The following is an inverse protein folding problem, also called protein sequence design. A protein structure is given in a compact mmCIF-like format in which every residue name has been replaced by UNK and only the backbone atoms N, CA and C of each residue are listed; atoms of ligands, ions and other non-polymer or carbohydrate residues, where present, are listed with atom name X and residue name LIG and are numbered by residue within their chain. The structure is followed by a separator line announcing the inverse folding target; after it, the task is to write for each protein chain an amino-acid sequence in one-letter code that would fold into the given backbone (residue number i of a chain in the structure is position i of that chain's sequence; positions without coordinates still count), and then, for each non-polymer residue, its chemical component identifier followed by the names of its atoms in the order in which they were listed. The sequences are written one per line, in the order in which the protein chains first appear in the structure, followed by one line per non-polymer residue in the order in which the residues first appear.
data_IF_296178019845
#
_entry.id   IF_296178019845
#
_cell.length_a   1.000
_cell.length_b   1.000
_cell.length_c   1.000
_cell.angle_alpha   90.00
_cell.angle_beta   90.00
_cell.angle_gamma   90.00
#
_symmetry.space_group_name_H-M   'P 1'
#
loop_
_entity.id
_entity.type
_entity.pdbx_description
1 polymer ?
#
# COMPACT_ATOMS: atom_id res chain seq x y z
N UNK A 1 16.19 -23.07 -9.76
CA UNK A 1 15.51 -22.11 -9.96
C UNK A 1 15.73 -21.37 -8.50
N UNK A 2 16.01 -20.06 -8.60
CA UNK A 2 16.49 -19.31 -7.45
C UNK A 2 15.41 -18.15 -7.14
N UNK A 3 14.90 -18.24 -6.26
CA UNK A 3 13.91 -17.21 -5.41
C UNK A 3 14.31 -16.44 -5.36
N UNK A 4 13.85 -15.20 -5.83
CA UNK A 4 14.13 -13.76 -5.01
C UNK A 4 13.10 -12.98 -3.90
N UNK A 5 13.18 -12.46 -3.34
CA UNK A 5 12.53 -12.53 -2.18
C UNK A 5 12.90 -10.33 -2.10
N UNK A 6 11.88 -9.89 -2.37
CA UNK A 6 11.90 -8.26 -1.79
C UNK A 6 10.71 -8.06 -0.37
N UNK A 7 11.49 -7.15 0.18
CA UNK A 7 10.56 -6.51 1.08
C UNK A 7 10.26 -4.99 0.40
N UNK A 8 9.31 -4.60 0.77
CA UNK A 8 8.96 -3.42 0.41
C UNK A 8 8.33 -1.98 1.79
N UNK A 9 8.85 -1.81 1.94
CA UNK A 9 8.52 -0.56 3.17
C UNK A 9 8.21 0.85 2.80
N UNK A 10 7.76 1.38 3.67
CA UNK A 10 7.79 3.39 3.46
C UNK A 10 8.48 3.46 4.89
N UNK A 11 9.82 4.37 4.78
CA UNK A 11 10.42 4.83 5.71
C UNK A 11 9.80 6.59 6.04
N UNK A 12 9.75 6.95 7.06
CA UNK A 12 9.48 7.99 7.53
C UNK A 12 10.22 8.82 8.41
N UNK A 13 11.20 8.38 8.31
CA UNK A 13 12.68 8.08 9.45
C UNK A 13 13.61 9.51 8.81
N UNK A 14 13.32 10.51 9.31
CA UNK A 14 14.44 11.53 8.73
C UNK A 14 13.13 12.65 8.24
N UNK A 15 11.75 12.67 7.63
CA UNK A 15 10.95 13.09 7.08
C UNK A 15 10.66 14.30 7.19
N UNK A 16 11.57 14.91 6.29
CA UNK A 16 11.01 16.91 6.96
C UNK A 16 11.42 17.48 5.17
N UNK A 17 11.13 18.84 4.94
CA UNK A 17 10.85 19.19 3.94
C UNK A 17 12.17 18.98 2.74
N UNK A 18 13.19 17.99 3.62
CA UNK A 18 15.05 18.00 2.10
C UNK A 18 14.53 16.48 2.04
N UNK A 19 13.66 15.57 3.18
CA UNK A 19 13.97 13.93 3.22
C UNK A 19 12.04 13.54 3.16
N UNK A 20 11.25 13.76 2.58
CA UNK A 20 10.06 13.29 2.60
C UNK A 20 9.81 12.24 2.89
N UNK A 21 8.88 11.23 3.14
CA UNK A 21 8.32 9.83 3.08
C UNK A 21 8.53 9.34 2.12
N UNK A 22 9.14 8.04 2.11
CA UNK A 22 9.48 7.24 0.10
C UNK A 22 8.97 5.97 0.36
N UNK A 23 9.00 5.67 -0.05
CA UNK A 23 8.98 3.81 -1.10
C UNK A 23 10.06 3.39 -1.18
N UNK A 24 10.09 2.16 -0.14
CA UNK A 24 11.77 1.88 -0.67
C UNK A 24 11.55 0.08 -0.48
N UNK A 25 12.89 -0.74 -1.62
CA UNK A 25 12.95 -1.48 -1.82
C UNK A 25 13.87 -2.49 -1.07
N UNK A 26 13.82 -3.69 -0.51
CA UNK A 26 15.39 -4.79 0.34
C UNK A 26 15.07 -5.63 -0.58
N UNK A 27 16.02 -6.07 -1.57
CA UNK A 27 16.15 -7.43 -1.55
C UNK A 27 16.89 -8.36 -0.66
N UNK A 28 16.82 -9.53 -0.73
CA UNK A 28 17.33 -10.78 0.46
C UNK A 28 17.94 -11.02 -0.68
N UNK A 29 19.76 -11.45 -0.33
CA UNK A 29 20.76 -11.87 -0.95
C UNK A 29 20.46 -13.37 -0.69
N UNK A 30 21.65 -13.96 -1.11
CA UNK A 30 22.21 -15.40 -1.57
C UNK A 30 22.30 -16.14 -0.15
N UNK A 31 22.33 -15.49 1.21
CA UNK A 31 22.66 -15.46 2.31
C UNK A 31 21.32 -15.62 3.32
N UNK A 32 20.15 -14.90 2.71
CA UNK A 32 19.44 -14.59 3.55
C UNK A 32 19.01 -13.27 4.47
N UNK A 33 20.09 -12.47 4.00
CA UNK A 33 20.47 -11.08 4.76
C UNK A 33 19.85 -9.94 3.91
N UNK A 34 19.14 -8.63 4.17
CA UNK A 34 18.63 -7.96 3.32
C UNK A 34 20.02 -7.05 2.93
N UNK A 35 20.21 -6.96 1.57
CA UNK A 35 20.89 -6.04 0.71
C UNK A 35 20.65 -4.49 1.55
N UNK A 36 21.49 -3.64 0.57
CA UNK A 36 21.17 -2.37 0.94
C UNK A 36 19.74 -1.52 0.27
N UNK A 37 19.07 -0.58 0.67
CA UNK A 37 17.66 -0.30 0.59
C UNK A 37 18.00 0.52 -0.72
N UNK A 38 17.23 0.63 -1.33
CA UNK A 38 16.85 1.07 -2.78
C UNK A 38 15.80 1.92 -2.43
N UNK A 39 15.57 3.51 -2.83
CA UNK A 39 14.70 4.42 -2.42
C UNK A 39 13.78 4.14 -3.85
N UNK A 40 12.57 3.82 -4.42
CA UNK A 40 11.74 3.80 -5.57
C UNK A 40 10.88 4.72 -5.62
N UNK A 41 10.37 5.60 -4.83
CA UNK A 41 9.02 6.52 -5.44
C UNK A 41 8.96 7.56 -3.99
N UNK A 42 9.93 9.01 -4.36
CA UNK A 42 9.44 10.00 -3.05
C UNK A 42 8.41 10.23 -2.66
N UNK A 43 7.89 10.75 -1.57
CA UNK A 43 6.46 10.89 -1.28
C UNK A 43 5.29 10.34 -1.17
N UNK A 44 6.02 9.24 -1.14
CA UNK A 44 4.64 7.84 -0.09
C UNK A 44 4.88 7.75 0.95
N UNK A 45 3.40 8.29 1.56
CA UNK A 45 3.20 8.74 2.81
C UNK A 45 2.97 7.54 3.99
N UNK A 46 2.10 6.38 2.94
CA UNK A 46 1.54 5.18 3.62
C UNK A 46 0.95 3.89 2.41
N UNK A 47 1.54 3.28 2.84
CA UNK A 47 0.82 1.76 1.89
C UNK A 47 0.29 1.14 2.74
N UNK A 48 -0.76 0.63 1.93
CA UNK A 48 -1.85 -0.45 2.65
C UNK A 48 -2.03 -1.63 1.61
N UNK A 49 -1.75 -2.80 2.21
CA UNK A 49 -2.19 -4.12 1.53
C UNK A 49 -3.44 -4.45 1.81
N UNK A 50 -4.46 -4.83 0.83
CA UNK A 50 -5.74 -5.48 1.54
C UNK A 50 -5.94 -6.48 0.55
N UNK A 51 -6.16 -8.31 0.83
CA UNK A 51 -6.33 -9.46 0.37
C UNK A 51 -7.36 -9.41 -0.12
N UNK A 52 -7.90 -9.85 -1.44
CA UNK A 52 -9.28 -10.11 -1.76
C UNK A 52 -9.62 -11.56 -1.59
N UNK A 53 -10.12 -11.88 -0.62
CA UNK A 53 -10.48 -13.19 -1.15
C UNK A 53 -11.83 -14.17 -1.36
N UNK A 54 -11.51 -14.96 -1.96
CA UNK A 54 -12.37 -15.38 -2.68
C UNK A 54 -13.84 -16.40 -1.51
N UNK A 55 -15.05 -16.33 -2.07
CA UNK A 55 -15.88 -17.32 -0.91
C UNK A 55 -16.17 -18.83 -1.83
N UNK A 56 -15.52 -19.88 -0.61
CA UNK A 56 -15.67 -20.71 -1.17
C UNK A 56 -14.50 -21.52 -1.62
N UNK A 57 -13.99 -23.04 -2.17
CA UNK A 57 -12.48 -23.53 -2.04
C UNK A 57 -12.75 -23.72 -3.62
N UNK A 58 -12.67 -22.75 -4.54
CA UNK A 58 -11.80 -22.32 -5.94
C UNK A 58 -13.15 -20.77 -6.21
N UNK A 59 -12.50 -20.65 -7.13
CA UNK A 59 -12.06 -19.71 -8.53
C UNK A 59 -13.53 -19.37 -9.00
N UNK A 60 -14.79 -19.98 -8.77
CA UNK A 60 -15.55 -19.56 -9.90
C UNK A 60 -16.69 -18.19 -9.12
N UNK A 61 -16.33 -17.82 -8.07
CA UNK A 61 -16.81 -16.39 -7.00
C UNK A 61 -16.72 -15.68 -7.11
N UNK A 62 -15.35 -15.04 -7.68
CA UNK A 62 -15.01 -13.52 -7.71
C UNK A 62 -14.35 -13.52 -6.31
N UNK A 63 -13.80 -11.97 -5.88
CA UNK A 63 -13.86 -11.30 -4.60
C UNK A 63 -15.05 -10.94 -4.28
N UNK A 64 -14.66 -11.70 -2.32
CA UNK A 64 -16.10 -11.64 -1.58
C UNK A 64 -15.66 -10.22 -0.58
N UNK A 65 -14.73 -10.78 -0.02
CA UNK A 65 -14.07 -9.35 0.70
C UNK A 65 -12.89 -8.87 0.26
N UNK A 66 -12.43 -7.98 0.42
CA UNK A 66 -10.94 -7.43 0.71
C UNK A 66 -10.48 -7.03 2.53
N UNK A 67 -9.80 -7.61 2.38
CA UNK A 67 -9.17 -7.91 3.97
C UNK A 67 -7.75 -7.64 3.87
N UNK A 68 -7.35 -6.93 5.59
CA UNK A 68 -6.12 -6.79 5.63
C UNK A 68 -4.99 -8.37 6.41
N UNK A 69 -4.62 -8.68 6.13
CA UNK A 69 -3.66 -9.78 6.30
C UNK A 69 -3.87 -10.33 7.97
N UNK A 70 -4.51 -9.40 8.82
CA UNK A 70 -4.43 -10.69 10.46
C UNK A 70 -6.14 -10.72 10.42
N UNK A 71 -6.79 -10.49 9.44
CA UNK A 71 -8.22 -11.35 9.01
C UNK A 71 -8.25 -11.97 7.68
N UNK A 72 -7.30 -12.37 7.49
CA UNK A 72 -7.13 -12.90 6.35
C UNK A 72 -6.85 -14.59 7.12
N UNK A 73 -8.38 -15.64 7.23
CA UNK A 73 -8.08 -16.94 8.02
C UNK A 73 -7.44 -18.10 7.28
N UNK A 74 -7.46 -17.70 5.65
CA UNK A 74 -6.72 -18.96 4.41
C UNK A 74 -6.18 -17.91 3.36
N UNK A 75 -5.30 -17.83 3.44
CA UNK A 75 -4.28 -17.28 2.31
C UNK A 75 -4.62 -18.22 0.95
N UNK A 76 -4.94 -19.47 1.06
CA UNK A 76 -4.76 -20.09 0.22
C UNK A 76 -6.30 -19.53 -0.55
N UNK A 77 -7.17 -19.18 -0.47
CA UNK A 77 -8.30 -18.54 -0.16
C UNK A 77 -8.35 -16.88 -1.16
N UNK A 78 -6.97 -16.25 -0.69
CA UNK A 78 -6.39 -15.24 -1.23
C UNK A 78 -6.42 -14.97 -2.82
N UNK A 79 -7.18 -14.55 -4.00
CA UNK A 79 -7.18 -14.71 -5.55
C UNK A 79 -6.91 -12.82 -5.70
N UNK A 80 -6.76 -11.97 -5.23
CA UNK A 80 -6.05 -10.56 -5.80
C UNK A 80 -5.57 -9.78 -4.36
N UNK A 81 -5.14 -9.30 -4.65
CA UNK A 81 -4.20 -8.32 -3.95
C UNK A 81 -4.40 -6.61 -4.24
N UNK A 82 -4.50 -5.91 -3.33
CA UNK A 82 -5.01 -4.39 -3.66
C UNK A 82 -4.17 -3.70 -2.80
N UNK A 83 -2.95 -2.66 -3.49
CA UNK A 83 -2.40 -2.12 -3.08
C UNK A 83 -3.13 -0.89 -3.07
N UNK A 84 -3.30 0.24 -1.89
CA UNK A 84 -3.24 1.37 -2.07
C UNK A 84 -2.07 2.06 -1.70
N UNK A 85 -1.65 3.38 -1.50
CA UNK A 85 -0.82 4.44 -2.05
C UNK A 85 -1.33 5.18 -1.62
N UNK A 86 -0.73 6.38 -0.24
CA UNK A 86 -1.16 7.55 -0.18
C UNK A 86 -0.09 8.60 -0.46
N UNK A 87 0.08 9.17 -1.35
CA UNK A 87 1.06 10.04 -1.70
C UNK A 87 1.27 11.41 -1.19
N UNK A 88 1.86 12.15 -0.92
CA UNK A 88 2.06 13.68 -0.83
C UNK A 88 3.06 14.20 -1.43
N UNK A 89 2.69 15.74 -1.64
CA UNK A 89 3.36 16.74 -2.72
C UNK A 89 5.12 16.42 -1.29
N UNK A 90 6.16 16.97 -2.29
CA UNK A 90 7.71 16.90 -1.49
C UNK A 90 7.68 18.45 -0.81
N UNK A 91 6.85 19.83 -1.95
CA UNK A 91 6.81 20.88 -1.68
C UNK A 91 5.81 21.34 -0.95
N UNK A 92 5.54 22.49 -0.04
CA UNK A 92 4.14 23.19 0.81
C UNK A 92 3.65 23.60 -0.63
N UNK A 93 2.35 22.99 -0.60
CA UNK A 93 1.21 23.69 -1.64
C UNK A 93 0.97 24.98 -1.35
N UNK A 94 0.45 25.69 -1.54
CA UNK A 94 0.11 26.90 -1.06
C UNK A 94 -1.66 26.74 -1.52
N UNK A 95 -1.91 25.40 -1.12
CA UNK A 95 -3.57 25.04 -1.15
C UNK A 95 -4.08 25.02 0.11
N UNK A 96 -5.69 25.44 -0.05
CA UNK A 96 -6.61 25.63 1.04
C UNK A 96 -6.29 24.40 2.14
N UNK A 97 -6.44 24.53 3.21
CA UNK A 97 -6.30 23.56 4.69
C UNK A 97 -7.61 22.00 4.48
N UNK A 98 -8.87 22.94 3.34
CA UNK A 98 -9.65 21.93 2.98
C UNK A 98 -9.70 21.01 2.17
N UNK A 99 -8.61 20.63 1.90
CA UNK A 99 -8.54 19.16 0.54
C UNK A 99 -8.78 18.10 1.32
N UNK A 100 -9.58 17.70 0.42
CA UNK A 100 -10.40 16.74 0.61
C UNK A 100 -9.60 15.25 -0.32
N UNK A 101 -9.25 14.29 0.74
CA UNK A 101 -8.73 13.12 -0.34
C UNK A 101 -9.22 11.89 0.43
N UNK A 102 -9.38 10.79 -0.45
CA UNK A 102 -9.57 9.57 0.12
C UNK A 102 -8.49 8.41 0.16
N UNK A 103 -8.50 7.38 0.95
CA UNK A 103 -7.27 6.20 1.21
C UNK A 103 -8.10 5.38 1.79
N UNK A 104 -7.73 4.21 1.61
CA UNK A 104 -7.90 2.90 2.24
C UNK A 104 -9.41 2.95 2.34
N UNK A 105 -10.35 3.73 1.32
CA UNK A 105 -11.93 3.68 1.91
C UNK A 105 -12.43 4.97 2.89
N UNK A 106 -10.97 5.17 3.62
CA UNK A 106 -11.67 6.50 4.21
C UNK A 106 -11.35 7.65 3.61
N UNK A 107 -12.61 8.61 3.84
CA UNK A 107 -12.48 10.07 3.17
C UNK A 107 -12.05 10.91 4.73
N UNK A 108 -11.12 11.18 4.13
CA UNK A 108 -10.32 12.41 4.83
C UNK A 108 -10.29 14.11 4.78
N UNK A 109 -10.99 14.53 5.41
CA UNK A 109 -11.89 16.32 5.46
C UNK A 109 -11.19 16.80 6.40
N UNK A 110 -11.02 18.64 6.25
CA UNK A 110 -11.39 19.43 7.50
C UNK A 110 -12.71 19.20 8.22
N UNK A 111 -13.60 18.95 7.60
CA UNK A 111 -14.61 18.70 8.40
C UNK A 111 -15.18 17.31 9.26
N UNK A 112 -14.36 16.22 8.15
CA UNK A 112 -14.72 14.86 8.30
C UNK A 112 -14.25 14.09 9.93
N UNK A 113 -14.30 13.28 10.16
CA UNK A 113 -14.01 12.25 11.52
C UNK A 113 -12.51 12.50 11.58
N UNK A 114 -11.63 12.48 10.60
CA UNK A 114 -10.22 12.61 10.77
C UNK A 114 -9.46 13.70 10.49
N UNK A 115 -9.05 14.00 11.10
CA UNK A 115 -8.41 15.29 11.07
C UNK A 115 -7.67 15.38 9.72
N UNK A 116 -7.02 16.50 9.09
CA UNK A 116 -5.99 16.72 8.31
C UNK A 116 -5.07 17.10 8.95
N UNK A 117 -3.72 16.46 8.25
CA UNK A 117 -2.57 17.07 8.48
C UNK A 117 -2.37 18.55 8.54
N UNK A 118 -1.96 19.71 9.38
CA UNK A 118 -1.56 21.04 9.24
C UNK A 118 -0.52 21.29 8.37
N UNK A 119 -0.17 20.05 7.78
CA UNK A 119 1.79 20.52 6.91
C UNK A 119 0.72 21.50 5.64
N UNK A 120 -0.19 21.91 4.96
CA UNK A 120 -0.60 22.22 3.88
C UNK A 120 0.32 21.47 2.25
N UNK A 121 0.19 20.07 2.42
CA UNK A 121 0.33 19.20 1.90
C UNK A 121 -0.45 19.16 0.80
N UNK A 122 -0.66 18.50 -0.24
CA UNK A 122 -1.39 18.11 -1.00
C UNK A 122 -0.81 16.28 -0.97
N UNK A 123 -2.67 16.13 -0.71
CA UNK A 123 -2.28 14.54 -0.80
C UNK A 123 -3.34 13.60 -1.96
N UNK A 124 -3.16 12.97 -2.04
CA UNK A 124 -3.91 11.74 -3.18
C UNK A 124 -3.70 10.23 -2.91
N UNK A 125 -4.65 9.51 -3.01
CA UNK A 125 -4.66 8.37 -2.61
C UNK A 125 -4.76 7.15 -4.32
N UNK A 126 -3.53 6.45 -4.09
CA UNK A 126 -3.90 5.74 -5.48
C UNK A 126 -4.01 4.28 -5.16
N UNK A 127 -5.06 3.44 -6.01
CA UNK A 127 -5.38 2.28 -5.97
C UNK A 127 -4.82 1.36 -6.86
N UNK A 128 -4.95 0.26 -6.64
CA UNK A 128 -4.21 -0.71 -7.78
C UNK A 128 -4.43 -2.33 -7.46
N UNK A 129 -5.50 -2.77 -8.45
CA UNK A 129 -5.49 -4.15 -7.54
C UNK A 129 -5.23 -5.23 -8.93
N UNK A 130 -4.41 -6.22 -8.44
CA UNK A 130 -3.61 -7.38 -8.74
C UNK A 130 -4.29 -9.15 -9.17
N UNK A 131 -4.37 -9.31 -9.92
CA UNK A 131 -5.21 -10.82 -9.55
C UNK A 131 -3.90 -11.52 -9.76
N UNK A 132 -4.35 -12.56 -8.57
CA UNK A 132 -3.05 -13.78 -8.83
C UNK A 132 -3.17 -15.19 -10.07
N UNK A 133 -2.60 -14.85 -10.95
CA UNK A 133 -2.63 -16.21 -12.11
C UNK A 133 -3.15 -17.24 -11.70
N UNK A 134 -2.31 -17.98 -10.86
CA UNK A 134 -2.55 -18.72 -10.22
C UNK A 134 -2.93 -19.48 -9.36
N UNK A 135 -3.87 -18.69 -8.59
CA UNK A 135 -4.70 -19.30 -8.03
C UNK A 135 -5.82 -19.52 -8.52
N UNK A 136 -6.31 -21.04 -8.07
CA UNK A 136 -7.59 -21.71 -8.98
C UNK A 136 -7.52 -22.25 -10.46
N UNK A 137 -6.39 -22.61 -10.70
CA UNK A 137 -6.41 -23.47 -11.78
C UNK A 137 -6.29 -25.33 -10.60
N UNK A 138 -7.03 -25.50 -10.33
CA UNK A 138 -7.38 -27.04 -9.79
C UNK A 138 -7.08 -27.98 -10.43
N UNK A 139 -5.59 -28.67 -10.93
CA UNK A 139 -5.33 -29.98 -11.65
C UNK A 139 -5.79 -30.68 -10.52
#
# INVERSE_FOLDING_TARGET
MRIKSNIFYVSKLGADAKNPPALFRRSLGSDGLPEAAEELVEGVESMQLLYGVAQGNGVVGGVHAYLPADQVSDFSNVVSVRLNLLMRSVDYAQTDPSQKYEFNGVVYSATGKVELSEDRRLRHGFVATYYLRNHGLGL
#
